data_IF_834985445065
#
_entry.id   IF_834985445065
#
_cell.length_a   1.000
_cell.length_b   1.000
_cell.length_c   1.000
_cell.angle_alpha   90.00
_cell.angle_beta   90.00
_cell.angle_gamma   90.00
#
_symmetry.space_group_name_H-M   'P 1'
#
loop_
_entity.id
_entity.type
_entity.pdbx_description
1 polymer ?
#
# COMPACT_ATOMS: atom_id res chain seq x y z
N UNK A 1 4.42 -8.28 6.87
CA UNK A 1 3.79 -9.73 6.45
C UNK A 1 3.30 -10.30 7.47
N UNK A 2 4.12 -10.29 9.11
CA UNK A 2 2.70 -10.50 10.07
C UNK A 2 1.64 -9.74 10.05
N UNK A 3 1.50 -8.57 10.30
CA UNK A 3 0.63 -7.51 10.34
C UNK A 3 -0.01 -7.93 9.38
N UNK A 4 -0.12 -7.58 8.03
CA UNK A 4 -1.55 -7.86 6.80
C UNK A 4 -1.60 -9.24 7.05
N UNK A 5 -1.12 -10.45 7.30
CA UNK A 5 -1.45 -11.50 7.79
C UNK A 5 -2.29 -11.93 8.60
N UNK A 6 -2.76 -11.18 9.82
CA UNK A 6 -3.26 -10.64 10.62
C UNK A 6 -4.58 -9.79 10.82
N UNK A 7 -4.55 -9.37 9.26
CA UNK A 7 -5.44 -8.53 9.20
C UNK A 7 -7.23 -9.52 8.40
N UNK A 8 -8.21 -9.57 8.85
CA UNK A 8 -9.00 -10.42 8.12
C UNK A 8 -9.96 -10.05 7.41
N UNK A 9 -10.19 -11.24 6.35
CA UNK A 9 -10.31 -10.74 4.99
C UNK A 9 -9.57 -10.53 4.12
N UNK A 10 -8.21 -10.44 4.35
CA UNK A 10 -6.94 -9.84 3.94
C UNK A 10 -6.26 -10.38 2.82
N UNK A 11 -5.82 -10.74 2.15
CA UNK A 11 -5.16 -11.99 1.17
C UNK A 11 -3.88 -11.60 0.43
N UNK A 12 -2.43 -11.94 1.55
CA UNK A 12 -1.45 -11.27 1.24
C UNK A 12 -0.73 -12.20 -0.34
N UNK A 13 -0.08 -11.11 -0.71
CA UNK A 13 0.90 -12.01 -2.16
C UNK A 13 2.21 -11.79 -1.91
N UNK A 14 3.47 -12.42 -2.04
CA UNK A 14 4.62 -11.55 -2.44
C UNK A 14 4.95 -11.48 -4.03
N UNK A 15 5.11 -10.11 -4.43
CA UNK A 15 6.25 -9.91 -5.47
C UNK A 15 7.04 -10.53 -5.90
N UNK A 16 7.25 -11.15 -7.42
CA UNK A 16 8.12 -12.20 -8.20
C UNK A 16 9.70 -11.91 -7.18
N UNK A 17 10.07 -10.68 -6.95
CA UNK A 17 11.25 -10.14 -6.33
C UNK A 17 10.81 -9.65 -4.85
N UNK A 18 11.11 -10.47 -3.54
CA UNK A 18 10.90 -9.92 -2.35
C UNK A 18 12.00 -10.15 -1.46
N UNK A 19 11.82 -9.94 0.02
CA UNK A 19 12.70 -10.18 0.79
C UNK A 19 14.17 -9.93 0.46
N UNK A 20 15.54 -10.94 0.70
CA UNK A 20 16.74 -10.45 -0.29
C UNK A 20 16.53 -9.77 -1.49
N UNK A 21 15.95 -10.89 -2.27
CA UNK A 21 16.02 -9.93 -3.52
C UNK A 21 14.77 -8.52 -3.84
N UNK A 22 14.45 -8.20 -2.94
CA UNK A 22 13.55 -6.66 -3.19
C UNK A 22 14.75 -5.51 -3.43
N UNK A 23 13.94 -4.44 -4.03
CA UNK A 23 14.60 -3.66 -4.19
C UNK A 23 13.77 -2.18 -3.85
N UNK A 24 14.71 -1.17 -3.61
CA UNK A 24 13.99 0.05 -3.33
C UNK A 24 13.03 0.81 -3.96
N UNK A 25 11.69 1.77 -3.78
CA UNK A 25 11.23 2.66 -4.70
C UNK A 25 11.55 3.64 -5.56
N UNK A 26 13.17 4.15 -4.88
CA UNK A 26 14.06 5.35 -5.75
C UNK A 26 13.74 6.06 -5.55
N UNK A 27 12.88 6.91 -4.44
CA UNK A 27 12.94 7.75 -3.61
C UNK A 27 14.36 7.79 -2.70
N UNK A 28 14.69 7.07 -1.64
CA UNK A 28 15.31 6.97 -0.65
C UNK A 28 16.91 7.84 -1.44
N UNK A 29 16.99 9.19 -0.52
CA UNK A 29 18.96 9.59 -1.09
C UNK A 29 18.03 11.21 -1.54
N UNK A 30 17.14 11.42 -1.64
CA UNK A 30 16.99 12.86 -2.13
C UNK A 30 16.58 12.18 -3.66
N UNK A 31 16.95 11.14 -4.11
CA UNK A 31 16.49 10.47 -5.32
C UNK A 31 15.20 10.84 -6.01
N UNK A 32 14.22 10.86 -5.50
CA UNK A 32 12.85 11.52 -5.54
C UNK A 32 12.58 12.54 -6.24
N UNK A 33 13.64 13.51 -6.36
CA UNK A 33 14.12 15.16 -6.45
C UNK A 33 14.59 15.00 -7.43
N UNK A 34 15.13 13.87 -8.09
CA UNK A 34 15.97 13.79 -9.68
C UNK A 34 15.67 12.38 -10.57
N UNK A 35 15.76 13.69 -11.72
CA UNK A 35 15.27 12.40 -12.93
C UNK A 35 15.91 11.56 -12.94
N UNK A 36 15.83 10.38 -13.03
CA UNK A 36 16.49 8.84 -13.37
C UNK A 36 16.33 9.25 -15.03
N UNK A 37 17.76 9.21 -15.58
CA UNK A 37 18.26 9.46 -17.36
C UNK A 37 18.35 7.78 -17.66
N UNK A 38 17.96 7.52 -16.92
CA UNK A 38 18.74 5.38 -17.29
C UNK A 38 17.47 4.70 -17.49
N UNK A 39 17.27 3.70 -18.34
CA UNK A 39 16.34 2.47 -18.28
C UNK A 39 14.98 3.31 -17.68
N UNK A 40 14.56 2.41 -16.83
CA UNK A 40 13.50 2.14 -16.70
C UNK A 40 12.88 3.01 -15.20
N UNK A 41 12.26 4.01 -15.02
CA UNK A 41 11.66 3.99 -13.46
C UNK A 41 11.82 3.26 -12.73
N UNK A 42 12.82 3.28 -11.63
CA UNK A 42 12.56 1.90 -10.45
C UNK A 42 11.08 1.81 -10.18
N UNK A 43 10.59 2.86 -9.77
CA UNK A 43 8.92 2.65 -9.18
C UNK A 43 8.13 2.41 -10.48
N UNK A 44 7.97 2.92 -11.31
CA UNK A 44 7.54 1.67 -12.16
C UNK A 44 7.75 0.14 -12.78
N UNK A 45 9.26 0.22 -12.15
CA UNK A 45 9.47 -1.26 -12.55
C UNK A 45 8.94 -2.29 -10.97
N UNK A 46 8.91 -2.02 -10.18
CA UNK A 46 8.35 -2.36 -8.60
C UNK A 46 6.50 -2.66 -8.98
N UNK A 47 6.06 -1.59 -9.40
CA UNK A 47 5.09 -1.34 -9.72
C UNK A 47 4.51 -2.46 -10.83
N UNK A 48 5.09 -2.93 -11.80
CA UNK A 48 5.22 -3.81 -12.90
C UNK A 48 4.87 -5.32 -12.28
N UNK A 49 5.55 -5.46 -11.36
CA UNK A 49 6.10 -6.43 -10.43
C UNK A 49 5.05 -6.86 -9.62
N UNK A 50 4.02 -5.90 -8.71
CA UNK A 50 2.87 -5.59 -8.23
C UNK A 50 2.09 -6.03 -8.98
N UNK A 51 1.72 -5.74 -9.89
CA UNK A 51 0.74 -5.72 -11.13
C UNK A 51 0.35 -6.85 -11.62
N UNK A 52 1.63 -7.61 -11.91
CA UNK A 52 1.89 -9.14 -11.87
C UNK A 52 0.84 -9.83 -11.41
N UNK A 53 0.59 -9.51 -10.03
CA UNK A 53 -0.44 -10.66 -9.08
C UNK A 53 -1.79 -10.42 -9.33
N UNK A 54 -2.37 -9.35 -9.97
CA UNK A 54 -3.45 -8.52 -10.28
C UNK A 54 -4.11 -7.87 -8.52
N UNK A 55 -3.35 -7.45 -8.10
CA UNK A 55 -3.59 -6.76 -6.61
C UNK A 55 -5.26 -5.91 -6.89
N UNK A 56 -5.54 -5.83 -5.84
CA UNK A 56 -6.56 -4.88 -5.56
C UNK A 56 -5.97 -3.56 -4.64
N UNK A 57 -4.89 -4.00 -3.95
CA UNK A 57 -4.21 -2.92 -2.69
C UNK A 57 -2.80 -3.34 -2.53
N UNK A 58 -2.06 -2.31 -2.79
CA UNK A 58 -0.54 -2.18 -2.91
C UNK A 58 -0.08 -1.46 -1.54
N UNK A 59 0.30 -1.96 -0.66
CA UNK A 59 0.82 -1.38 0.94
C UNK A 59 2.23 -1.06 1.36
N UNK A 60 2.31 -0.53 1.62
CA UNK A 60 3.42 0.17 1.61
C UNK A 60 3.73 0.94 3.06
N UNK A 61 5.10 0.91 4.68
CA UNK A 61 4.88 1.20 5.33
C UNK A 61 6.10 2.48 5.55
N UNK A 62 6.09 2.99 3.91
CA UNK A 62 7.56 3.58 4.02
C UNK A 62 6.73 5.05 3.27
N UNK A 63 6.31 6.78 3.78
CA UNK A 63 5.90 7.74 3.38
C UNK A 63 6.24 7.71 1.52
N UNK A 64 8.03 7.68 1.44
CA UNK A 64 8.52 8.08 -0.09
C UNK A 64 7.80 6.62 -0.54
N UNK A 65 7.96 5.62 -0.57
CA UNK A 65 7.05 4.87 -1.01
C UNK A 65 5.93 4.67 -1.31
N UNK A 66 5.19 5.31 -0.49
CA UNK A 66 3.23 5.73 -0.48
C UNK A 66 3.44 6.64 -2.10
N UNK A 67 4.32 7.50 -1.86
CA UNK A 67 4.68 8.68 -3.18
C UNK A 67 5.30 8.24 -4.23
N UNK A 68 5.80 7.37 -4.06
CA UNK A 68 6.51 6.96 -5.36
C UNK A 68 5.81 5.79 -6.03
N UNK A 69 5.24 4.68 -5.38
CA UNK A 69 4.53 3.98 -6.00
C UNK A 69 2.71 4.48 -6.44
N UNK A 70 2.31 5.26 -6.00
CA UNK A 70 0.79 5.66 -5.95
C UNK A 70 1.24 6.85 -7.76
N UNK A 71 2.43 7.81 -7.86
CA UNK A 71 2.48 8.28 -9.03
C UNK A 71 2.74 6.88 -10.05
N UNK A 72 3.38 5.56 -9.92
CA UNK A 72 3.52 4.83 -10.86
C UNK A 72 2.13 4.51 -11.08
N UNK A 73 1.84 3.91 -10.36
CA UNK A 73 0.25 3.56 -10.72
C UNK A 73 -0.85 4.44 -10.69
N UNK A 74 -0.96 5.58 -10.86
CA UNK A 74 -1.71 6.49 -11.52
C UNK A 74 -1.00 6.54 -13.13
N UNK A 75 0.32 6.71 -13.56
CA UNK A 75 0.45 6.52 -14.52
C UNK A 75 -0.09 5.26 -14.98
N UNK A 76 0.36 4.20 -14.75
CA UNK A 76 -0.46 2.84 -15.01
C UNK A 76 -1.58 2.77 -15.61
N UNK A 77 -2.76 3.44 -14.66
CA UNK A 77 -4.20 3.75 -14.45
C UNK A 77 -4.58 4.30 -16.18
N UNK A 78 -3.39 5.51 -16.27
CA UNK A 78 -3.71 5.96 -17.17
C UNK A 78 -3.46 5.75 -18.57
N UNK A 79 -2.29 4.98 -18.56
CA UNK A 79 -2.06 3.82 -19.57
C UNK A 79 -2.80 2.97 -20.02
N UNK A 80 -4.11 2.54 -19.27
CA UNK A 80 -4.65 1.77 -19.53
C UNK A 80 -4.06 0.28 -18.61
N UNK A 81 -3.06 0.22 -17.87
CA UNK A 81 -2.62 -0.69 -17.27
C UNK A 81 -2.97 -1.61 -15.89
N UNK A 82 -3.65 -0.59 -15.65
CA UNK A 82 -3.84 -0.74 -14.27
C UNK A 82 -5.26 -1.03 -13.79
N UNK A 83 -5.89 -1.41 -12.76
CA UNK A 83 -7.69 -1.44 -12.59
C UNK A 83 -7.37 0.30 -12.09
N UNK A 84 -8.67 0.74 -12.59
CA UNK A 84 -8.95 2.68 -11.92
C UNK A 84 -9.11 1.96 -10.56
N UNK A 85 -9.88 1.31 -9.62
CA UNK A 85 -9.79 0.24 -8.22
C UNK A 85 -8.72 0.44 -7.44
N UNK A 86 -7.58 0.14 -7.68
CA UNK A 86 -6.38 -0.23 -7.15
C UNK A 86 -6.30 0.82 -6.37
N UNK A 87 -5.87 0.45 -5.37
CA UNK A 87 -5.24 1.39 -4.25
C UNK A 87 -3.38 1.30 -3.78
N UNK A 88 -3.35 2.23 -3.15
CA UNK A 88 -1.94 2.30 -2.49
C UNK A 88 -2.09 2.96 -1.19
N UNK A 89 -1.58 2.09 0.07
CA UNK A 89 -2.22 2.36 1.19
C UNK A 89 -1.12 2.41 1.95
N UNK A 90 -0.95 2.86 3.06
CA UNK A 90 -0.16 2.79 4.00
C UNK A 90 0.03 1.74 5.24
N UNK A 91 0.44 0.93 5.43
CA UNK A 91 0.09 -0.73 6.39
C UNK A 91 -0.62 -0.17 7.41
N UNK A 92 -0.57 1.38 8.10
CA UNK A 92 -1.21 1.52 8.96
C UNK A 92 -3.05 1.94 9.08
N UNK A 93 -3.22 2.12 7.60
CA UNK A 93 -4.50 2.32 7.09
C UNK A 93 -5.40 0.98 6.96
N UNK A 94 -4.47 0.11 6.77
CA UNK A 94 -5.20 -1.55 6.57
C UNK A 94 -5.17 -1.94 8.18
N UNK A 95 -4.03 -1.48 9.18
CA UNK A 95 -4.53 -1.67 10.13
C UNK A 95 -6.15 -0.93 10.75
N UNK A 96 -6.08 -0.13 10.45
CA UNK A 96 -6.90 1.01 11.14
C UNK A 96 -8.54 0.68 10.70
N UNK A 97 -8.32 0.16 9.47
CA UNK A 97 -9.98 -0.33 8.90
C UNK A 97 -10.29 -1.91 9.61
N UNK A 98 -8.90 -2.71 9.80
CA UNK A 98 -8.90 -4.09 10.46
C UNK A 98 -9.63 -4.19 11.80
N UNK A 99 -9.38 -2.28 12.49
CA UNK A 99 -10.11 -2.44 13.86
C UNK A 99 -11.28 -1.91 14.05
N UNK A 100 -11.92 -0.90 12.97
CA UNK A 100 -13.43 -0.31 12.75
C UNK A 100 -14.56 -0.81 12.40
N UNK A 101 -14.07 -2.41 11.51
CA UNK A 101 -14.57 -2.86 10.70
C UNK A 101 -14.95 -4.14 12.13
N UNK A 102 -16.43 -3.96 12.38
CA UNK A 102 -17.17 -5.07 13.78
C UNK A 102 -17.25 -5.97 12.82
N UNK A 103 -16.28 -7.25 13.83
CA UNK A 103 -15.72 -8.77 12.96
C UNK A 103 -17.07 -9.65 13.52
N UNK A 104 -18.34 -8.72 13.04
CA UNK A 104 -19.49 -9.83 13.76
C UNK A 104 -20.43 -9.69 12.15
N UNK A 105 -20.73 -10.62 11.53
CA UNK A 105 -21.89 -10.73 10.49
C UNK A 105 -23.47 -10.53 11.21
N UNK A 106 -23.35 -10.78 12.83
CA UNK A 106 -24.51 -10.55 13.20
C UNK A 106 -25.01 -9.31 14.11
N UNK A 107 -23.71 -8.59 14.12
CA UNK A 107 -23.60 -7.39 15.03
C UNK A 107 -24.56 -6.17 14.89
N UNK A 108 -24.87 -5.94 16.23
CA UNK A 108 -25.96 -4.41 15.85
C UNK A 108 -24.89 -3.28 16.06
N UNK A 109 -25.28 -1.71 14.81
CA UNK A 109 -24.39 -1.13 14.44
C UNK A 109 -24.08 -0.33 15.17
N UNK A 110 -25.10 -0.16 16.28
CA UNK A 110 -25.20 0.99 17.11
C UNK A 110 -24.76 1.12 18.59
N UNK A 111 -23.21 0.55 18.87
CA UNK A 111 -21.87 0.50 19.90
C UNK A 111 -20.56 0.88 19.16
N UNK A 112 -20.29 2.70 18.71
CA UNK A 112 -18.99 2.61 18.84
C UNK A 112 -19.04 3.89 19.48
N UNK A 113 -19.00 3.33 20.90
CA UNK A 113 -18.05 3.96 22.20
C UNK A 113 -16.70 4.16 22.08
N UNK A 114 -16.10 4.93 21.41
CA UNK A 114 -14.86 5.20 21.64
C UNK A 114 -14.20 6.69 22.34
N UNK A 115 -14.05 6.74 23.79
CA UNK A 115 -13.60 8.11 23.99
C UNK A 115 -12.73 8.89 23.14
N UNK A 116 -12.60 9.69 23.13
CA UNK A 116 -12.05 10.79 22.45
C UNK A 116 -10.23 11.14 22.91
N UNK A 117 -9.76 10.51 22.52
CA UNK A 117 -7.83 10.82 23.53
C UNK A 117 -7.46 12.40 23.32
N UNK A 118 -8.28 12.88 25.19
CA UNK A 118 -7.49 13.95 25.19
C UNK A 118 -5.78 14.27 25.01
N UNK A 119 -5.85 15.75 24.27
CA UNK A 119 -4.47 16.18 23.86
C UNK A 119 -3.72 15.98 24.98
N UNK A 120 -2.56 15.35 25.07
CA UNK A 120 -1.57 15.29 25.83
C UNK A 120 -0.74 17.06 26.23
N UNK A 121 -0.69 17.22 27.41
CA UNK A 121 -0.50 18.48 27.66
C UNK A 121 1.30 18.58 27.80
#
# INVERSE_FOLDING_TARGET
REIIAKVPGLRNEEMHRHKERGFCCGAGGARMWMEERIGKRINTERVDEALALNPDIVSTACPFCLVMLTDSVNGKKNDGQAKESIQVVDVSQLLLESVKTPTDPTGDPDQVDAPEPEPAK
#
